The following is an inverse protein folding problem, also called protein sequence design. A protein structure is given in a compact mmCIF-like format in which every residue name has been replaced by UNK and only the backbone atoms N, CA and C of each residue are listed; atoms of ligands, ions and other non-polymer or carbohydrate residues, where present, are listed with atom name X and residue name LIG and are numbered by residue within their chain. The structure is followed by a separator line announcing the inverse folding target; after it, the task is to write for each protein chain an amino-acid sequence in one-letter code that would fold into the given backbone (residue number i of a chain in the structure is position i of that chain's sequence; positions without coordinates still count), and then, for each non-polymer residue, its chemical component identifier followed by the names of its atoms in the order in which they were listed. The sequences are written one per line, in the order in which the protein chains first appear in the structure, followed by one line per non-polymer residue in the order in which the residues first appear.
data_IF_894180308875
#
_entry.id   IF_894180308875
#
_cell.length_a   1.000
_cell.length_b   1.000
_cell.length_c   1.000
_cell.angle_alpha   90.00
_cell.angle_beta   90.00
_cell.angle_gamma   90.00
#
_symmetry.space_group_name_H-M   'P 1'
#
loop_
_entity.id
_entity.type
_entity.pdbx_description
1 polymer ?
#
# COMPACT_ATOMS: atom_id res chain seq x y z
N UNK A 1 3.58 26.51 21.64
CA UNK A 1 2.54 25.30 22.06
C UNK A 1 2.68 23.80 21.65
N UNK A 2 2.40 23.16 22.78
CA UNK A 2 3.01 21.99 22.79
C UNK A 2 1.80 20.75 22.19
N UNK A 3 2.83 19.96 21.41
CA UNK A 3 2.23 18.49 20.59
C UNK A 3 2.78 17.90 21.07
N UNK A 4 2.15 16.44 21.89
CA UNK A 4 1.97 15.02 22.48
C UNK A 4 2.36 14.21 21.96
N UNK A 5 2.43 14.15 20.53
CA UNK A 5 2.47 13.15 19.64
C UNK A 5 3.73 12.91 18.76
N UNK A 6 4.51 13.67 18.41
CA UNK A 6 5.81 13.18 17.33
C UNK A 6 6.62 14.07 16.82
N UNK A 7 7.52 14.15 17.43
CA UNK A 7 8.82 14.66 16.68
C UNK A 7 8.70 15.04 15.30
N UNK A 8 8.46 16.22 14.66
CA UNK A 8 9.00 16.41 13.07
C UNK A 8 10.00 16.66 12.83
N UNK A 9 10.77 15.78 11.63
CA UNK A 9 12.21 16.08 11.39
C UNK A 9 12.13 16.59 9.92
N UNK A 10 13.32 17.17 9.50
CA UNK A 10 13.36 17.44 8.21
C UNK A 10 15.11 16.98 8.49
N UNK A 11 14.82 15.73 7.09
CA UNK A 11 16.43 14.91 6.58
C UNK A 11 17.20 16.21 6.44
N UNK A 12 18.51 15.84 6.69
CA UNK A 12 19.57 16.73 6.26
C UNK A 12 19.94 16.73 5.30
N UNK A 13 20.03 18.38 4.67
CA UNK A 13 20.40 19.03 3.19
C UNK A 13 22.10 18.59 2.46
N UNK A 14 21.90 17.85 2.00
CA UNK A 14 23.32 17.64 1.19
C UNK A 14 23.30 17.60 -0.03
N UNK A 15 22.79 18.94 -0.85
CA UNK A 15 22.47 19.06 -2.08
C UNK A 15 21.36 19.00 -2.32
N UNK A 16 20.07 19.33 -1.52
CA UNK A 16 19.11 19.72 -1.87
C UNK A 16 18.33 21.16 -1.68
N UNK A 17 17.74 21.35 -2.14
CA UNK A 17 16.81 22.80 -2.17
C UNK A 17 16.17 22.70 -1.08
N UNK A 18 16.16 23.26 -0.25
CA UNK A 18 15.32 23.60 0.71
C UNK A 18 13.68 22.81 1.20
N UNK A 19 13.22 23.35 0.05
CA UNK A 19 11.93 23.41 -0.49
C UNK A 19 11.35 21.55 -1.18
N UNK A 20 12.96 20.85 -1.31
CA UNK A 20 12.13 19.30 -1.28
C UNK A 20 12.85 18.31 -0.31
N UNK A 21 13.01 18.70 0.63
CA UNK A 21 13.14 17.69 2.07
C UNK A 21 11.82 17.06 2.50
N UNK A 22 12.42 16.22 2.58
CA UNK A 22 10.88 14.58 3.07
C UNK A 22 10.77 15.22 4.41
N UNK A 23 9.71 15.49 4.73
CA UNK A 23 8.95 15.31 5.99
C UNK A 23 8.92 14.03 6.77
N UNK A 24 9.72 13.81 8.07
CA UNK A 24 9.73 12.71 8.98
C UNK A 24 9.07 13.21 9.90
N UNK A 25 8.38 11.87 10.35
CA UNK A 25 7.40 11.76 11.68
C UNK A 25 7.76 10.52 12.30
N UNK A 26 7.51 10.59 13.97
CA UNK A 26 8.22 9.43 14.35
C UNK A 26 7.30 10.18 16.18
N UNK A 27 7.39 8.97 16.94
CA UNK A 27 7.79 8.81 18.02
C UNK A 27 8.38 9.52 18.89
N UNK A 28 9.27 9.75 19.75
CA UNK A 28 10.03 10.75 20.42
C UNK A 28 11.19 9.06 20.97
N UNK A 29 12.43 9.65 20.42
CA UNK A 29 13.04 8.59 20.49
C UNK A 29 13.33 7.67 19.00
N UNK A 30 12.67 7.35 18.56
CA UNK A 30 12.53 6.74 16.84
C UNK A 30 12.62 7.38 15.95
N UNK A 31 13.65 8.55 16.03
CA UNK A 31 14.22 9.93 15.18
C UNK A 31 14.81 8.56 13.74
N UNK A 32 15.74 8.55 14.30
CA UNK A 32 16.72 6.89 13.83
C UNK A 32 16.19 5.85 12.59
N UNK A 33 15.08 5.20 13.58
CA UNK A 33 14.23 4.12 12.70
C UNK A 33 13.42 4.40 12.05
N UNK A 34 12.46 5.84 11.61
CA UNK A 34 12.42 7.04 10.81
C UNK A 34 12.98 6.93 9.25
N UNK A 35 14.11 7.97 9.70
CA UNK A 35 15.47 8.06 8.87
C UNK A 35 15.81 7.00 8.02
N UNK A 36 16.15 5.54 8.82
CA UNK A 36 16.41 4.43 8.33
C UNK A 36 15.36 4.20 7.33
N UNK A 37 14.03 4.13 7.72
CA UNK A 37 12.83 3.19 6.80
C UNK A 37 13.17 4.53 5.61
N UNK A 38 12.65 5.47 5.84
CA UNK A 38 12.96 6.67 4.81
C UNK A 38 14.06 6.31 3.80
N UNK A 39 15.34 6.07 4.14
CA UNK A 39 16.48 5.65 3.09
C UNK A 39 16.21 4.39 2.29
N UNK A 40 15.50 3.26 3.22
CA UNK A 40 15.21 2.15 2.26
C UNK A 40 13.87 2.46 1.20
N UNK A 41 12.65 3.28 1.24
CA UNK A 41 11.52 3.73 0.58
C UNK A 41 11.86 4.22 -0.40
N UNK A 42 12.42 5.59 -0.19
CA UNK A 42 12.71 6.31 -1.03
C UNK A 42 13.54 5.81 -2.61
N UNK A 43 14.32 5.20 -2.79
CA UNK A 43 14.95 4.79 -3.78
C UNK A 43 13.62 3.44 -4.87
N UNK A 44 12.93 2.89 -3.71
CA UNK A 44 11.39 2.24 -4.13
C UNK A 44 10.60 3.03 -5.36
N UNK A 45 10.67 4.41 -4.46
CA UNK A 45 9.39 4.87 -5.38
C UNK A 45 9.85 5.77 -6.35
N UNK A 46 10.94 5.68 -6.57
CA UNK A 46 11.68 7.10 -7.70
C UNK A 46 11.11 6.53 -9.12
N UNK A 47 10.92 5.07 -9.49
CA UNK A 47 10.34 4.07 -10.83
C UNK A 47 9.56 4.92 -10.99
N UNK A 48 8.48 5.52 -10.30
CA UNK A 48 6.94 5.97 -10.01
C UNK A 48 7.60 7.60 -11.20
N UNK A 49 8.25 8.49 -11.01
CA UNK A 49 8.75 9.46 -11.30
C UNK A 49 8.01 10.64 -9.96
N UNK A 50 8.11 10.20 -9.07
CA UNK A 50 7.81 10.86 -7.57
C UNK A 50 8.84 10.66 -6.73
N UNK A 51 8.72 11.35 -5.36
CA UNK A 51 9.76 11.08 -4.35
C UNK A 51 8.96 11.00 -3.19
N UNK A 52 9.21 10.23 -2.08
CA UNK A 52 8.81 10.01 -0.74
C UNK A 52 8.37 11.93 0.02
N UNK A 53 7.54 12.48 -0.36
CA UNK A 53 7.29 13.94 0.74
C UNK A 53 7.30 13.90 1.74
N UNK A 54 6.55 12.64 2.37
CA UNK A 54 6.69 12.32 3.81
C UNK A 54 6.77 11.04 4.52
N UNK A 55 7.52 10.68 5.47
CA UNK A 55 7.03 9.39 6.42
C UNK A 55 6.94 9.70 7.40
N UNK A 56 5.95 8.98 8.20
CA UNK A 56 5.16 9.16 9.72
C UNK A 56 5.16 7.67 10.12
N UNK A 57 5.55 7.26 11.34
CA UNK A 57 5.58 6.15 11.91
C UNK A 57 5.01 6.57 13.02
N UNK A 58 3.54 5.40 13.17
CA UNK A 58 2.26 5.91 14.39
C UNK A 58 2.76 5.68 15.56
N UNK A 59 2.62 5.65 16.57
CA UNK A 59 2.72 5.05 18.22
C UNK A 59 2.19 3.44 18.03
N UNK A 60 1.67 3.44 17.39
CA UNK A 60 1.22 1.72 17.22
C UNK A 60 2.28 1.43 16.11
N UNK A 61 2.95 1.43 15.84
CA UNK A 61 3.97 1.15 14.72
C UNK A 61 3.63 0.77 13.25
N UNK A 62 2.43 1.73 13.01
CA UNK A 62 2.50 1.75 11.39
C UNK A 62 3.03 2.50 10.70
N UNK A 63 2.85 2.33 9.50
CA UNK A 63 4.07 3.63 8.70
C UNK A 63 2.85 4.25 7.71
N UNK A 64 2.92 5.46 7.22
CA UNK A 64 2.32 5.67 6.38
C UNK A 64 3.10 7.01 5.64
N UNK A 65 2.60 7.42 4.63
CA UNK A 65 3.88 8.20 3.72
C UNK A 65 3.09 9.17 2.11
N UNK A 66 3.45 9.74 2.40
CA UNK A 66 2.99 10.40 0.73
C UNK A 66 3.83 10.95 -0.32
N UNK A 67 3.75 10.86 -1.18
CA UNK A 67 4.96 10.97 -2.57
C UNK A 67 4.20 12.42 -3.33
N UNK A 68 5.28 13.15 -3.53
CA UNK A 68 5.26 14.60 -4.09
C UNK A 68 4.46 15.34 -5.51
N UNK A 69 3.66 13.66 -6.02
CA UNK A 69 2.71 13.72 -6.53
C UNK A 69 1.55 13.56 -5.78
N UNK A 70 1.15 13.96 -4.65
CA UNK A 70 -0.01 13.97 -3.74
C UNK A 70 -0.17 12.76 -3.51
N UNK A 71 -0.03 11.60 -4.05
CA UNK A 71 -0.41 10.53 -3.33
C UNK A 71 -0.24 9.83 -2.68
N UNK A 72 -1.52 9.15 -1.67
CA UNK A 72 -1.09 8.99 -0.19
C UNK A 72 -0.81 7.46 -0.34
N UNK A 73 -0.04 6.48 1.30
CA UNK A 73 0.29 5.41 0.71
C UNK A 73 0.14 4.84 2.42
N UNK A 74 -0.67 4.05 2.72
CA UNK A 74 -0.65 3.42 3.57
C UNK A 74 -0.28 2.33 3.95
N UNK A 75 1.24 2.20 4.33
CA UNK A 75 2.46 1.09 4.28
C UNK A 75 2.17 0.14 5.52
N UNK A 76 0.95 0.35 6.54
CA UNK A 76 0.86 -0.48 7.74
C UNK A 76 2.18 -0.90 8.42
N UNK A 77 1.76 -1.82 9.83
CA UNK A 77 2.87 -2.33 10.38
C UNK A 77 3.66 -3.62 9.74
N UNK A 78 4.68 -4.12 10.99
CA UNK A 78 5.86 -4.94 10.18
C UNK A 78 6.88 -4.60 10.57
N UNK A 79 7.67 -5.70 10.29
CA UNK A 79 9.61 -5.51 10.32
C UNK A 79 9.60 -4.32 9.25
N UNK A 80 11.12 -3.74 9.02
CA UNK A 80 11.33 -2.63 8.34
C UNK A 80 11.01 -3.54 6.65
N UNK A 81 11.73 -4.87 6.92
CA UNK A 81 11.89 -5.88 5.91
C UNK A 81 10.45 -6.21 5.07
N UNK A 82 9.64 -6.52 5.95
CA UNK A 82 8.15 -6.57 5.50
C UNK A 82 7.47 -5.42 4.60
N UNK A 83 7.70 -4.31 4.87
CA UNK A 83 7.22 -2.88 4.54
C UNK A 83 7.83 -2.94 3.40
N UNK A 84 9.18 -2.87 3.06
CA UNK A 84 10.09 -2.69 1.93
C UNK A 84 9.33 -4.00 1.06
N UNK A 85 9.27 -4.69 1.17
CA UNK A 85 8.98 -5.95 0.46
C UNK A 85 7.47 -5.78 -0.47
N UNK A 86 6.57 -5.45 0.06
CA UNK A 86 5.17 -4.58 -0.38
C UNK A 86 5.06 -3.90 -0.71
N UNK A 87 6.24 -3.03 -0.76
CA UNK A 87 6.37 -1.58 -1.58
C UNK A 87 6.62 -1.44 -2.78
N UNK A 88 7.74 -2.56 -2.60
CA UNK A 88 8.34 -2.94 -3.99
C UNK A 88 7.58 -3.41 -4.78
N UNK A 89 6.70 -4.64 -4.32
CA UNK A 89 5.52 -5.32 -5.15
C UNK A 89 4.49 -4.63 -5.61
N UNK A 90 3.94 -3.16 -4.57
CA UNK A 90 3.40 -2.23 -5.07
C UNK A 90 3.81 -1.43 -6.48
N UNK A 91 4.94 -0.89 -6.48
CA UNK A 91 5.44 -0.23 -7.12
C UNK A 91 5.59 -0.70 -8.64
N UNK A 92 5.88 -2.24 -8.55
CA UNK A 92 6.45 -3.39 -9.66
C UNK A 92 4.93 -3.46 -10.20
N UNK A 93 4.03 -3.60 -9.92
CA UNK A 93 2.36 -3.51 -10.23
C UNK A 93 2.06 -2.34 -10.83
N UNK A 94 1.87 -1.52 -9.89
CA UNK A 94 1.62 0.23 -10.50
C UNK A 94 2.32 0.37 -11.88
N UNK A 95 3.61 0.21 -12.14
CA UNK A 95 4.31 0.09 -13.68
C UNK A 95 3.98 -0.92 -14.23
N UNK A 96 3.01 -1.72 -14.39
CA UNK A 96 2.86 -2.26 -15.22
C UNK A 96 0.94 -1.83 -15.80
N UNK A 97 0.54 -1.74 -14.33
CA UNK A 97 -0.82 -0.97 -14.76
C UNK A 97 -0.67 0.47 -15.65
N UNK A 98 -0.10 1.14 -15.33
CA UNK A 98 0.50 2.51 -15.72
C UNK A 98 0.78 2.06 -17.19
N UNK A 99 1.66 1.22 -17.68
CA UNK A 99 2.24 0.57 -19.13
C UNK A 99 0.77 0.49 -19.75
N UNK A 100 -0.18 -0.49 -19.39
CA UNK A 100 -1.07 -0.88 -19.88
C UNK A 100 -2.00 -0.35 -20.62
N UNK A 101 -2.55 0.72 -19.47
CA UNK A 101 -3.75 1.66 -19.64
C UNK A 101 -2.66 3.09 -20.32
N UNK A 102 -1.54 3.26 -20.87
CA UNK A 102 -0.68 4.45 -21.05
C UNK A 102 -1.20 5.53 -20.21
N UNK A 103 -1.32 5.26 -18.94
CA UNK A 103 -0.97 6.13 -18.30
C UNK A 103 0.10 6.65 -16.89
N UNK A 104 0.81 7.68 -16.69
CA UNK A 104 1.39 8.01 -15.99
C UNK A 104 1.06 7.58 -14.42
N UNK A 105 2.01 7.65 -14.03
CA UNK A 105 1.77 6.98 -12.33
C UNK A 105 1.72 8.28 -11.64
N UNK A 106 1.79 8.83 -11.77
CA UNK A 106 1.02 10.32 -11.13
C UNK A 106 -0.16 10.35 -11.70
N UNK A 107 -1.21 9.52 -11.81
CA UNK A 107 -2.77 9.00 -12.18
C UNK A 107 -3.08 8.29 -10.19
N UNK A 108 -1.77 8.15 -9.64
CA UNK A 108 -2.32 7.37 -8.17
C UNK A 108 -2.74 8.22 -7.39
N UNK A 109 -3.34 8.25 -6.83
CA UNK A 109 -3.91 9.30 -5.72
C UNK A 109 -4.25 8.46 -4.47
N UNK A 110 -4.44 7.27 -4.23
CA UNK A 110 -3.74 6.32 -2.50
C UNK A 110 -3.51 5.24 -3.06
N UNK A 111 -2.92 4.29 -2.20
CA UNK A 111 -2.46 3.36 -1.63
C UNK A 111 -2.89 2.12 -0.44
N UNK A 112 -3.37 1.44 -0.15
CA UNK A 112 -4.01 0.75 0.69
C UNK A 112 -2.98 -0.67 0.54
N UNK A 113 -1.98 -0.42 1.55
CA UNK A 113 -0.78 -1.89 1.44
C UNK A 113 -1.18 -3.01 2.32
N UNK A 114 -1.94 -2.12 3.16
CA UNK A 114 -2.24 -3.16 4.78
C UNK A 114 -2.58 -4.49 4.76
N UNK A 115 -2.81 -5.36 3.46
CA UNK A 115 -3.81 -6.48 3.11
C UNK A 115 -2.40 -7.17 2.82
N UNK A 116 -2.04 -8.17 3.46
CA UNK A 116 -1.08 -9.15 3.56
C UNK A 116 -0.99 -9.84 1.85
N UNK A 117 -2.23 -10.20 1.05
CA UNK A 117 -2.09 -11.00 -0.08
C UNK A 117 -2.39 -9.85 -1.03
N UNK A 118 -2.73 -8.23 -0.78
CA UNK A 118 -3.31 -7.53 -1.96
C UNK A 118 -2.59 -6.24 -1.84
N UNK A 119 -3.56 -5.44 -2.46
CA UNK A 119 -3.18 -3.84 -2.19
C UNK A 119 -4.74 -3.18 -2.47
N UNK A 120 -5.20 -1.95 -2.21
CA UNK A 120 -6.24 -1.76 -2.76
C UNK A 120 -5.71 0.07 -3.60
N UNK A 121 -6.12 0.18 -4.52
CA UNK A 121 -5.37 1.47 -5.49
C UNK A 121 -6.44 2.08 -5.84
N UNK A 122 -6.49 3.57 -5.67
CA UNK A 122 -7.73 4.55 -6.31
C UNK A 122 -6.64 5.10 -7.17
N UNK A 123 -7.01 5.37 -8.78
CA UNK A 123 -6.17 5.98 -9.70
C UNK A 123 -7.22 6.81 -10.49
N UNK A 124 -6.72 7.64 -10.62
CA UNK A 124 -7.92 9.37 -11.27
C UNK A 124 -8.36 8.59 -12.32
N UNK A 125 -9.44 8.87 -12.70
CA UNK A 125 -10.10 7.97 -14.17
C UNK A 125 -10.07 6.76 -14.14
N UNK A 126 -9.77 5.64 -13.34
CA UNK A 126 -10.36 4.65 -12.81
C UNK A 126 -11.01 3.84 -12.15
N UNK A 127 -12.25 4.02 -12.11
CA UNK A 127 -12.99 2.66 -11.26
C UNK A 127 -12.89 1.18 -11.07
N UNK A 128 -12.19 1.13 -10.24
CA UNK A 128 -11.67 -0.17 -9.22
C UNK A 128 -11.22 -1.31 -10.37
N UNK A 129 -10.28 -1.77 -10.10
CA UNK A 129 -10.05 -3.27 -10.74
C UNK A 129 -10.03 -3.85 -9.46
N UNK A 130 -11.18 -4.61 -9.67
CA UNK A 130 -11.15 -5.75 -8.34
C UNK A 130 -9.97 -6.94 -8.61
N UNK A 131 -8.92 -6.94 -7.78
CA UNK A 131 -8.27 -7.95 -7.98
C UNK A 131 -8.89 -9.49 -8.45
N UNK A 132 -8.56 -9.68 -9.26
CA UNK A 132 -8.53 -11.05 -9.57
C UNK A 132 -7.78 -12.32 -8.78
N UNK A 133 -8.55 -12.31 -7.28
CA UNK A 133 -8.28 -13.49 -6.38
C UNK A 133 -9.03 -15.06 -7.26
N UNK A 134 -7.79 -15.56 -7.49
CA UNK A 134 -8.99 -16.87 -7.86
C UNK A 134 -9.50 -17.56 -6.81
N UNK A 135 -10.71 -17.05 -6.53
CA UNK A 135 -11.59 -18.07 -5.78
C UNK A 135 -11.55 -19.20 -5.71
N UNK A 136 -10.94 -20.21 -5.38
CA UNK A 136 -11.13 -21.63 -5.32
C UNK A 136 -12.48 -21.70 -4.79
N UNK A 137 -13.28 -22.04 -5.44
CA UNK A 137 -14.98 -22.58 -5.32
C UNK A 137 -14.94 -23.78 -4.19
N UNK A 138 -15.58 -23.87 -3.39
CA UNK A 138 -15.97 -24.81 -2.34
C UNK A 138 -17.24 -25.31 -3.08
N UNK A 139 -16.05 -26.84 -3.77
CA UNK A 139 -17.22 -27.82 -3.75
C UNK A 139 -18.13 -28.47 -2.88
N UNK A 140 -19.29 -28.18 -3.13
CA UNK A 140 -20.75 -28.08 -2.80
C UNK A 140 -21.92 -28.75 -3.61
N UNK A 141 -22.12 -30.11 -2.87
CA UNK A 141 -22.87 -30.53 -3.02
C UNK A 141 -24.08 -30.43 -4.39
N UNK A 142 -24.18 -31.55 -5.07
CA UNK A 142 -25.57 -32.05 -6.03
C UNK A 142 -26.59 -32.60 -5.72
N UNK A 143 -27.45 -31.84 -5.41
CA UNK A 143 -29.00 -32.79 -4.83
C UNK A 143 -29.83 -32.55 -5.98
N UNK A 144 -30.43 -33.91 -5.98
CA UNK A 144 -32.27 -34.45 -6.66
C UNK A 144 -32.51 -34.42 -7.75
N UNK A 145 -33.51 -35.19 -8.77
CA UNK A 145 -34.75 -35.25 -8.30
C UNK A 145 -35.20 -36.66 -8.10
N UNK A 146 -36.32 -37.25 -7.38
CA UNK A 146 -37.54 -36.71 -7.39
C UNK A 146 -38.73 -37.98 -7.89
N UNK A 147 -39.31 -38.72 -7.50
CA UNK A 147 -40.51 -39.41 -8.34
C UNK A 147 -40.32 -40.69 -8.77
N UNK A 148 -41.32 -42.08 -8.69
CA UNK A 148 -42.32 -41.74 -7.74
C UNK A 148 -42.78 -43.17 -8.33
N UNK A 149 -43.27 -44.09 -7.56
CA UNK A 149 -44.88 -45.02 -7.60
C UNK A 149 -44.88 -46.16 -7.45
N UNK A 150 -45.06 -46.64 -6.58
CA UNK A 150 -45.93 -48.32 -6.54
C UNK A 150 -45.84 -49.63 -6.78
N UNK A 151 -46.04 -50.17 -5.50
CA UNK A 151 -47.13 -51.14 -5.46
C UNK A 151 -46.71 -52.61 -5.20
N UNK A 152 -46.57 -53.23 -4.34
CA UNK A 152 -47.71 -54.84 -3.75
C UNK A 152 -46.72 -55.97 -3.40
N UNK A 153 -47.23 -56.01 -2.19
CA UNK A 153 -47.70 -57.49 -1.88
C UNK A 153 -46.42 -58.95 -2.09
N UNK A 154 -46.72 -59.70 -0.91
CA UNK A 154 -46.14 -60.92 -0.48
C UNK A 154 -45.87 -60.94 0.95
#
# INVERSE_FOLDING_TARGET
LLSTRGEVFEASPDDVDEDELPRLQGPQGQSAAVMQMYQRLAPIVEPLGARLATLELSPRGSWRGSLTSGASLELGGGSPDDVEMRTRRFVRTLARVTAQYGRRADALESADLRHPDGYAMRLRGVTTVEGDVPRAAPRAAARRPAGGSSSNNG
#
